data_IF_930660117782
#
_entry.id   IF_930660117782
#
_cell.length_a   1.000
_cell.length_b   1.000
_cell.length_c   1.000
_cell.angle_alpha   90.00
_cell.angle_beta   90.00
_cell.angle_gamma   90.00
#
_symmetry.space_group_name_H-M   'P 1'
#
loop_
_entity.id
_entity.type
_entity.pdbx_description
1 polymer ?
2 non-polymer ?
3 non-polymer ?
4 non-polymer ?
5 non-polymer ?
6 water ?
#
# COMPACT_ATOMS: atom_id res chain seq x y z
N UNK A 7 -14.07 21.84 -14.58
CA UNK A 7 -13.75 20.41 -14.28
C UNK A 7 -14.30 19.98 -12.93
N UNK A 8 -14.93 18.81 -12.91
CA UNK A 8 -15.61 18.32 -11.71
C UNK A 8 -14.73 17.39 -10.90
N UNK A 9 -14.98 17.35 -9.59
CA UNK A 9 -14.32 16.40 -8.72
C UNK A 9 -14.84 15.00 -9.00
N UNK A 10 -13.92 14.05 -9.10
CA UNK A 10 -14.31 12.65 -9.32
C UNK A 10 -13.57 11.70 -8.37
N UNK A 11 -14.07 10.48 -8.26
CA UNK A 11 -13.37 9.41 -7.59
C UNK A 11 -12.96 8.40 -8.64
N UNK A 12 -11.73 7.92 -8.56
CA UNK A 12 -11.31 6.77 -9.37
C UNK A 12 -11.03 5.57 -8.47
N UNK A 13 -12.01 4.67 -8.41
CA UNK A 13 -11.86 3.41 -7.67
C UNK A 13 -11.04 2.46 -8.51
N UNK A 14 -10.07 1.81 -7.88
CA UNK A 14 -9.19 0.89 -8.61
C UNK A 14 -8.72 -0.25 -7.73
N UNK A 15 -8.16 -1.27 -8.39
CA UNK A 15 -7.64 -2.46 -7.72
C UNK A 15 -6.69 -3.20 -8.68
N UNK A 16 -5.57 -3.70 -8.14
CA UNK A 16 -4.68 -4.61 -8.88
C UNK A 16 -4.89 -6.07 -8.50
N UNK A 17 -4.78 -6.96 -9.47
CA UNK A 17 -4.42 -8.34 -9.19
C UNK A 17 -2.97 -8.47 -9.58
N UNK A 18 -2.16 -9.08 -8.72
CA UNK A 18 -0.72 -9.21 -8.99
C UNK A 18 -0.29 -10.66 -8.94
N UNK A 19 0.97 -10.90 -9.28
CA UNK A 19 1.53 -12.25 -9.27
C UNK A 19 2.28 -12.57 -7.96
N UNK A 20 2.15 -11.69 -6.97
CA UNK A 20 2.78 -11.93 -5.68
C UNK A 20 2.58 -10.80 -4.69
N UNK A 21 3.05 -11.03 -3.46
CA UNK A 21 2.80 -10.13 -2.35
C UNK A 21 3.72 -8.90 -2.34
N UNK A 22 4.86 -8.99 -3.01
CA UNK A 22 5.85 -7.91 -2.95
C UNK A 22 5.56 -6.84 -4.01
N UNK A 23 5.22 -5.61 -3.56
CA UNK A 23 4.80 -4.59 -4.54
C UNK A 23 5.92 -4.16 -5.49
N UNK A 24 7.17 -4.40 -5.11
CA UNK A 24 8.33 -4.09 -5.95
C UNK A 24 8.85 -5.28 -6.74
N UNK A 25 8.93 -6.44 -6.08
CA UNK A 25 9.65 -7.60 -6.64
C UNK A 25 8.72 -8.61 -7.34
N UNK A 26 7.43 -8.48 -7.09
CA UNK A 26 6.46 -9.23 -7.86
C UNK A 26 5.84 -8.31 -8.92
N UNK A 27 5.27 -8.91 -9.95
CA UNK A 27 4.75 -8.15 -11.08
C UNK A 27 3.23 -8.10 -11.07
N UNK A 28 2.65 -6.99 -11.58
CA UNK A 28 1.19 -6.87 -11.67
C UNK A 28 0.64 -7.80 -12.75
N UNK A 29 -0.60 -8.23 -12.59
CA UNK A 29 -1.26 -9.06 -13.58
C UNK A 29 -2.39 -8.32 -14.27
N UNK A 30 -3.19 -7.62 -13.47
CA UNK A 30 -4.41 -7.00 -13.96
C UNK A 30 -4.69 -5.72 -13.18
N UNK A 31 -5.20 -4.71 -13.88
CA UNK A 31 -5.65 -3.48 -13.25
C UNK A 31 -7.12 -3.29 -13.59
N UNK A 32 -7.93 -2.91 -12.60
CA UNK A 32 -9.35 -2.61 -12.82
C UNK A 32 -9.69 -1.27 -12.17
N UNK A 33 -10.49 -0.45 -12.87
CA UNK A 33 -10.89 0.86 -12.33
C UNK A 33 -12.21 1.33 -12.91
N UNK A 34 -12.89 2.21 -12.18
CA UNK A 34 -14.04 2.92 -12.71
C UNK A 34 -14.16 4.26 -12.03
N UNK A 35 -14.62 5.25 -12.79
CA UNK A 35 -14.74 6.62 -12.31
C UNK A 35 -16.17 6.92 -11.88
N UNK A 36 -16.31 7.59 -10.74
CA UNK A 36 -17.63 8.06 -10.28
C UNK A 36 -17.61 9.57 -10.08
N UNK A 37 -18.80 10.18 -10.06
CA UNK A 37 -18.92 11.56 -9.62
C UNK A 37 -18.75 11.68 -8.10
N UNK A 38 -18.90 12.90 -7.59
CA UNK A 38 -18.66 13.16 -6.16
C UNK A 38 -19.65 12.44 -5.24
N UNK A 39 -20.74 11.94 -5.83
CA UNK A 39 -21.78 11.23 -5.08
C UNK A 39 -21.75 9.71 -5.32
N UNK A 40 -20.69 9.23 -5.95
CA UNK A 40 -20.46 7.79 -6.24
C UNK A 40 -21.34 7.20 -7.34
N UNK A 41 -21.96 8.07 -8.14
CA UNK A 41 -22.62 7.64 -9.38
C UNK A 41 -21.58 7.31 -10.44
N UNK A 42 -21.67 6.11 -11.01
CA UNK A 42 -20.73 5.70 -12.04
C UNK A 42 -20.89 6.57 -13.30
N UNK A 43 -19.80 7.20 -13.72
CA UNK A 43 -19.83 8.07 -14.91
C UNK A 43 -18.87 7.60 -16.00
N UNK A 44 -17.99 6.65 -15.66
CA UNK A 44 -17.04 6.12 -16.62
C UNK A 44 -17.39 4.71 -17.05
N UNK A 45 -16.66 4.22 -18.06
CA UNK A 45 -16.74 2.83 -18.47
C UNK A 45 -15.74 2.03 -17.65
N UNK A 46 -16.02 0.74 -17.40
CA UNK A 46 -15.04 -0.10 -16.72
C UNK A 46 -13.70 -0.11 -17.46
N UNK A 47 -12.62 0.09 -16.73
CA UNK A 47 -11.27 0.04 -17.29
C UNK A 47 -10.57 -1.19 -16.76
N UNK A 48 -10.47 -2.23 -17.58
CA UNK A 48 -9.85 -3.50 -17.16
C UNK A 48 -8.80 -3.90 -18.18
N UNK A 49 -7.55 -4.06 -17.73
CA UNK A 49 -6.50 -4.49 -18.64
C UNK A 49 -5.37 -5.23 -17.93
N UNK A 50 -4.59 -5.96 -18.73
CA UNK A 50 -3.60 -6.89 -18.19
C UNK A 50 -2.20 -6.41 -18.46
N UNK A 51 -1.25 -6.93 -17.69
CA UNK A 51 0.15 -6.61 -17.89
C UNK A 51 0.93 -7.87 -18.26
N UNK A 52 1.58 -7.83 -19.44
CA UNK A 52 2.52 -8.89 -19.84
C UNK A 52 3.69 -8.96 -18.87
N UNK A 53 3.91 -10.14 -18.27
CA UNK A 53 5.14 -10.30 -17.46
C UNK A 53 6.36 -10.55 -18.35
N UNK A 54 7.49 -9.90 -18.02
CA UNK A 54 8.74 -10.14 -18.75
C UNK A 54 9.29 -11.54 -18.45
N UNK A 55 10.21 -12.01 -19.28
CA UNK A 55 10.68 -13.39 -19.18
C UNK A 55 11.80 -13.61 -18.14
N UNK A 56 11.95 -12.67 -17.21
CA UNK A 56 12.90 -12.81 -16.11
C UNK A 56 12.17 -13.10 -14.79
N UNK A 57 10.92 -13.52 -14.88
CA UNK A 57 10.08 -13.63 -13.70
C UNK A 57 9.16 -14.84 -13.74
N UNK A 58 9.04 -15.53 -12.60
CA UNK A 58 7.96 -16.49 -12.39
C UNK A 58 7.04 -16.04 -11.26
N UNK A 59 5.72 -16.19 -11.45
CA UNK A 59 4.79 -15.74 -10.44
C UNK A 59 4.82 -16.61 -9.19
N UNK A 60 4.43 -16.04 -8.06
CA UNK A 60 4.23 -16.84 -6.84
C UNK A 60 3.00 -17.73 -7.04
N UNK A 61 3.18 -19.05 -6.89
CA UNK A 61 2.05 -19.96 -7.12
C UNK A 61 0.83 -19.59 -6.28
N UNK A 62 1.05 -19.18 -5.03
CA UNK A 62 -0.05 -18.81 -4.14
C UNK A 62 -0.90 -17.67 -4.67
N UNK A 63 -0.24 -16.70 -5.30
CA UNK A 63 -0.95 -15.54 -5.88
C UNK A 63 -1.90 -15.99 -6.98
N UNK A 64 -1.42 -16.87 -7.85
CA UNK A 64 -2.21 -17.36 -8.98
C UNK A 64 -3.41 -18.19 -8.50
N UNK A 65 -3.22 -18.96 -7.42
CA UNK A 65 -4.34 -19.71 -6.82
C UNK A 65 -5.45 -18.79 -6.29
N UNK A 66 -5.08 -17.60 -5.82
CA UNK A 66 -6.05 -16.59 -5.35
C UNK A 66 -6.77 -15.87 -6.51
N UNK A 67 -5.99 -15.38 -7.47
CA UNK A 67 -6.52 -14.55 -8.57
C UNK A 67 -7.16 -15.35 -9.70
N UNK A 68 -6.66 -16.55 -9.93
CA UNK A 68 -7.09 -17.36 -11.07
C UNK A 68 -6.54 -16.88 -12.41
N UNK A 69 -5.59 -15.94 -12.35
CA UNK A 69 -4.96 -15.41 -13.57
C UNK A 69 -3.58 -16.01 -13.75
N UNK A 70 -3.44 -16.84 -14.79
CA UNK A 70 -2.17 -17.48 -15.11
C UNK A 70 -1.23 -16.48 -15.79
N UNK A 71 0.10 -16.75 -15.73
CA UNK A 71 1.01 -15.91 -16.48
C UNK A 71 0.75 -15.99 -17.99
N UNK A 72 0.26 -17.15 -18.47
CA UNK A 72 -0.09 -17.32 -19.89
C UNK A 72 -1.18 -16.34 -20.31
N UNK A 73 -2.19 -16.17 -19.44
CA UNK A 73 -3.32 -15.31 -19.76
C UNK A 73 -2.92 -13.84 -19.74
N UNK A 74 -2.17 -13.42 -18.72
CA UNK A 74 -1.66 -12.04 -18.68
C UNK A 74 -0.73 -11.75 -19.87
N UNK A 75 0.10 -12.72 -20.22
CA UNK A 75 0.98 -12.57 -21.39
C UNK A 75 0.19 -12.44 -22.69
N UNK A 76 -0.87 -13.25 -22.85
CA UNK A 76 -1.63 -13.26 -24.11
C UNK A 76 -2.60 -12.10 -24.25
N UNK A 77 -3.07 -11.57 -23.12
CA UNK A 77 -4.08 -10.51 -23.11
C UNK A 77 -3.48 -9.14 -22.80
N UNK A 78 -2.26 -9.13 -22.26
CA UNK A 78 -1.66 -7.91 -21.74
C UNK A 78 -0.91 -7.07 -22.74
N UNK A 79 -0.56 -5.86 -22.32
CA UNK A 79 0.45 -5.09 -23.02
C UNK A 79 1.68 -5.04 -22.14
N UNK A 80 2.81 -4.62 -22.70
CA UNK A 80 4.03 -4.54 -21.90
C UNK A 80 3.85 -3.55 -20.75
N UNK A 81 4.69 -3.66 -19.73
CA UNK A 81 4.53 -2.86 -18.53
C UNK A 81 4.61 -1.36 -18.82
N UNK A 82 5.42 -0.98 -19.82
CA UNK A 82 5.46 0.43 -20.27
C UNK A 82 4.07 0.94 -20.67
N UNK A 83 3.35 0.15 -21.47
CA UNK A 83 2.02 0.55 -21.95
C UNK A 83 0.99 0.47 -20.83
N UNK A 84 1.13 -0.55 -19.98
CA UNK A 84 0.31 -0.73 -18.77
C UNK A 84 0.43 0.52 -17.87
N UNK A 85 1.67 0.94 -17.62
CA UNK A 85 1.94 2.15 -16.85
C UNK A 85 1.29 3.39 -17.48
N UNK A 86 1.44 3.53 -18.80
CA UNK A 86 0.88 4.67 -19.53
C UNK A 86 -0.63 4.80 -19.33
N UNK A 87 -1.33 3.66 -19.43
CA UNK A 87 -2.77 3.65 -19.27
C UNK A 87 -3.19 4.07 -17.86
N UNK A 88 -2.50 3.53 -16.86
CA UNK A 88 -2.80 3.85 -15.47
C UNK A 88 -2.48 5.32 -15.18
N UNK A 89 -1.32 5.78 -15.66
CA UNK A 89 -0.91 7.17 -15.46
C UNK A 89 -1.93 8.16 -16.05
N UNK A 90 -2.46 7.82 -17.21
CA UNK A 90 -3.45 8.66 -17.87
C UNK A 90 -4.72 8.80 -17.05
N UNK A 91 -5.16 7.70 -16.43
CA UNK A 91 -6.35 7.71 -15.57
C UNK A 91 -6.10 8.49 -14.28
N UNK A 92 -4.92 8.27 -13.70
CA UNK A 92 -4.60 8.81 -12.39
C UNK A 92 -4.34 10.32 -12.42
N UNK A 93 -3.98 10.86 -13.60
CA UNK A 93 -3.57 12.26 -13.69
C UNK A 93 -4.64 13.18 -14.25
N UNK A 94 -5.85 12.66 -14.44
CA UNK A 94 -6.99 13.53 -14.74
C UNK A 94 -7.19 14.46 -13.54
N UNK A 95 -7.28 15.78 -13.79
CA UNK A 95 -7.37 16.71 -12.66
C UNK A 95 -8.58 16.48 -11.74
N UNK A 96 -8.39 16.81 -10.47
CA UNK A 96 -9.47 16.74 -9.46
C UNK A 96 -9.95 15.32 -9.19
N UNK A 97 -9.06 14.35 -9.33
CA UNK A 97 -9.35 12.94 -9.06
C UNK A 97 -8.92 12.54 -7.65
N UNK A 98 -9.85 11.96 -6.89
CA UNK A 98 -9.49 11.22 -5.69
C UNK A 98 -9.30 9.75 -6.06
N UNK A 99 -8.05 9.29 -6.01
CA UNK A 99 -7.73 7.91 -6.34
C UNK A 99 -7.82 7.08 -5.09
N UNK A 100 -8.66 6.05 -5.11
CA UNK A 100 -8.90 5.28 -3.91
C UNK A 100 -9.16 3.81 -4.20
N UNK A 101 -9.04 3.00 -3.18
CA UNK A 101 -9.36 1.58 -3.29
C UNK A 101 -9.64 1.00 -1.91
N UNK A 102 -9.29 -0.26 -1.76
CA UNK A 102 -9.45 -0.96 -0.49
C UNK A 102 -8.11 -1.63 -0.16
N UNK A 103 -7.41 -1.07 0.83
CA UNK A 103 -6.01 -1.40 1.15
C UNK A 103 -5.00 -0.85 0.14
N UNK A 104 -5.41 0.17 -0.61
CA UNK A 104 -4.50 0.76 -1.58
C UNK A 104 -3.31 1.51 -0.96
N UNK A 105 -3.51 2.14 0.20
CA UNK A 105 -2.41 2.88 0.83
C UNK A 105 -1.20 1.98 1.11
N UNK A 106 -1.45 0.78 1.62
CA UNK A 106 -0.37 -0.17 1.95
C UNK A 106 0.05 -1.04 0.78
N UNK A 107 -0.87 -1.34 -0.13
CA UNK A 107 -0.56 -2.27 -1.21
C UNK A 107 -0.59 -1.62 -2.58
N UNK A 108 -1.78 -1.35 -3.10
CA UNK A 108 -1.93 -0.91 -4.50
C UNK A 108 -1.11 0.33 -4.85
N UNK A 109 -1.08 1.31 -3.94
CA UNK A 109 -0.30 2.53 -4.18
C UNK A 109 1.20 2.25 -4.29
N UNK A 110 1.67 1.23 -3.57
CA UNK A 110 3.06 0.81 -3.66
C UNK A 110 3.37 0.08 -4.96
N UNK A 111 2.42 -0.73 -5.44
CA UNK A 111 2.50 -1.30 -6.79
C UNK A 111 2.60 -0.17 -7.82
N UNK A 112 1.70 0.81 -7.73
CA UNK A 112 1.72 1.97 -8.64
C UNK A 112 3.09 2.69 -8.65
N UNK A 113 3.57 3.05 -7.46
CA UNK A 113 4.86 3.74 -7.33
C UNK A 113 5.97 2.96 -8.02
N UNK A 114 5.97 1.64 -7.83
CA UNK A 114 6.99 0.77 -8.44
C UNK A 114 6.87 0.62 -9.95
N UNK A 115 5.65 0.45 -10.46
CA UNK A 115 5.40 0.46 -11.90
C UNK A 115 5.87 1.79 -12.53
N UNK A 116 5.57 2.91 -11.88
CA UNK A 116 5.98 4.22 -12.40
C UNK A 116 7.50 4.36 -12.36
N UNK A 117 8.09 4.00 -11.22
CA UNK A 117 9.55 3.95 -11.04
C UNK A 117 10.26 3.16 -12.15
N UNK A 118 9.79 1.94 -12.42
CA UNK A 118 10.42 1.07 -13.42
C UNK A 118 10.26 1.60 -14.85
N UNK A 119 9.21 2.38 -15.08
CA UNK A 119 8.89 2.78 -16.43
C UNK A 119 8.98 4.28 -16.70
N UNK A 120 9.80 4.94 -15.88
CA UNK A 120 10.22 6.33 -16.12
C UNK A 120 9.11 7.37 -15.97
N UNK A 121 8.13 7.06 -15.13
CA UNK A 121 7.18 8.05 -14.63
C UNK A 121 7.57 8.52 -13.23
N UNK A 122 7.19 9.75 -12.89
CA UNK A 122 7.29 10.23 -11.51
C UNK A 122 6.45 9.32 -10.62
N UNK A 123 7.07 8.74 -9.57
CA UNK A 123 6.32 7.80 -8.73
C UNK A 123 5.33 8.46 -7.77
N UNK A 124 5.43 9.78 -7.61
CA UNK A 124 4.71 10.47 -6.53
C UNK A 124 3.73 11.55 -6.99
N UNK A 125 4.06 12.24 -8.08
CA UNK A 125 3.31 13.44 -8.50
C UNK A 125 1.81 13.21 -8.73
N UNK A 126 1.48 12.03 -9.27
CA UNK A 126 0.10 11.67 -9.64
C UNK A 126 -0.91 11.88 -8.50
N UNK A 127 -0.45 11.70 -7.27
CA UNK A 127 -1.37 11.66 -6.12
C UNK A 127 -1.78 13.03 -5.60
N UNK A 128 -1.08 14.09 -6.00
CA UNK A 128 -1.34 15.44 -5.45
C UNK A 128 -1.50 16.56 -6.49
N UNK A 129 -0.86 16.41 -7.64
CA UNK A 129 -0.91 17.44 -8.69
C UNK A 129 -2.34 17.62 -9.24
N UNK A 130 -2.65 18.84 -9.69
CA UNK A 130 -3.97 19.15 -10.27
C UNK A 130 -5.13 18.90 -9.30
N UNK A 131 -4.90 19.18 -8.01
CA UNK A 131 -5.89 19.01 -6.95
C UNK A 131 -6.30 17.55 -6.73
N UNK A 132 -5.42 16.63 -7.13
CA UNK A 132 -5.69 15.22 -6.88
C UNK A 132 -5.48 14.84 -5.43
N UNK A 133 -6.01 13.68 -5.03
CA UNK A 133 -5.81 13.17 -3.68
C UNK A 133 -5.93 11.66 -3.66
N UNK A 134 -5.69 11.06 -2.49
CA UNK A 134 -5.88 9.63 -2.30
C UNK A 134 -6.78 9.39 -1.09
N UNK A 135 -7.39 8.22 -1.06
CA UNK A 135 -8.17 7.77 0.08
C UNK A 135 -8.12 6.24 0.06
N UNK A 136 -8.60 5.62 1.14
CA UNK A 136 -8.55 4.17 1.25
C UNK A 136 -9.70 3.75 2.14
N UNK A 137 -10.62 2.96 1.59
CA UNK A 137 -11.81 2.54 2.36
C UNK A 137 -11.52 1.57 3.50
N UNK A 138 -10.36 0.90 3.49
CA UNK A 138 -10.03 -0.04 4.56
C UNK A 138 -9.97 0.66 5.92
N UNK A 139 -9.21 1.76 6.00
CA UNK A 139 -9.15 2.45 7.28
C UNK A 139 -10.44 3.19 7.63
N UNK A 140 -11.25 3.51 6.61
CA UNK A 140 -12.61 4.03 6.86
C UNK A 140 -13.48 2.99 7.58
N UNK A 141 -13.47 1.74 7.08
CA UNK A 141 -14.22 0.65 7.72
C UNK A 141 -13.71 0.41 9.15
N UNK A 142 -12.39 0.40 9.31
CA UNK A 142 -11.80 0.24 10.64
C UNK A 142 -12.22 1.36 11.59
N UNK A 143 -12.20 2.61 11.10
CA UNK A 143 -12.63 3.76 11.89
C UNK A 143 -14.10 3.65 12.32
N UNK A 144 -14.94 3.19 11.40
CA UNK A 144 -16.36 2.98 11.71
C UNK A 144 -16.54 1.96 12.83
N UNK A 145 -15.88 0.81 12.70
CA UNK A 145 -15.99 -0.23 13.70
C UNK A 145 -15.60 0.28 15.08
N UNK A 146 -14.49 1.03 15.13
CA UNK A 146 -13.94 1.48 16.40
C UNK A 146 -14.76 2.62 16.98
N UNK A 147 -15.15 3.57 16.13
CA UNK A 147 -15.62 4.86 16.62
C UNK A 147 -17.14 5.04 16.52
N UNK A 148 -17.74 4.46 15.48
CA UNK A 148 -19.17 4.67 15.20
C UNK A 148 -19.76 3.39 14.60
N UNK A 149 -19.83 2.31 15.40
CA UNK A 149 -20.18 0.99 14.84
C UNK A 149 -21.68 0.82 14.52
N UNK A 150 -22.52 1.74 14.98
CA UNK A 150 -23.98 1.62 14.80
C UNK A 150 -24.42 1.49 13.33
N UNK A 151 -25.23 0.47 13.07
CA UNK A 151 -25.93 0.36 11.78
C UNK A 151 -25.23 -0.50 10.75
N UNK A 152 -24.00 -0.92 11.06
CA UNK A 152 -23.26 -1.82 10.20
C UNK A 152 -23.02 -3.15 10.90
N UNK A 153 -23.16 -4.24 10.15
CA UNK A 153 -22.86 -5.58 10.66
C UNK A 153 -21.36 -5.84 10.56
N UNK A 154 -20.75 -6.20 11.70
CA UNK A 154 -19.31 -6.38 11.77
C UNK A 154 -18.96 -7.85 11.91
N UNK A 155 -18.48 -8.47 10.81
CA UNK A 155 -18.20 -9.90 10.80
C UNK A 155 -16.98 -10.25 11.67
N UNK A 156 -17.00 -11.44 12.26
CA UNK A 156 -15.84 -12.00 12.95
C UNK A 156 -15.20 -13.04 12.07
N UNK A 157 -13.87 -13.07 12.06
CA UNK A 157 -13.16 -14.15 11.37
C UNK A 157 -13.10 -15.43 12.20
N UNK A 158 -12.47 -16.46 11.64
CA UNK A 158 -12.42 -17.78 12.29
C UNK A 158 -11.65 -17.77 13.62
N UNK A 159 -10.90 -16.71 13.87
CA UNK A 159 -10.14 -16.58 15.11
C UNK A 159 -10.92 -15.83 16.19
N UNK A 160 -12.09 -15.30 15.83
CA UNK A 160 -12.96 -14.61 16.79
C UNK A 160 -12.66 -13.13 16.91
N UNK A 161 -11.96 -12.59 15.91
CA UNK A 161 -11.58 -11.17 15.86
C UNK A 161 -12.37 -10.47 14.78
N UNK A 162 -12.62 -9.14 14.94
CA UNK A 162 -13.34 -8.43 13.86
C UNK A 162 -12.56 -8.50 12.56
N UNK A 163 -13.26 -8.81 11.47
CA UNK A 163 -12.63 -8.93 10.16
C UNK A 163 -12.93 -7.70 9.29
N UNK A 164 -11.93 -7.28 8.52
CA UNK A 164 -12.10 -6.19 7.57
C UNK A 164 -11.76 -6.59 6.14
N UNK A 165 -11.76 -7.89 5.88
CA UNK A 165 -11.65 -8.39 4.52
C UNK A 165 -12.88 -7.95 3.74
N UNK A 166 -12.64 -7.42 2.55
CA UNK A 166 -13.71 -6.84 1.75
C UNK A 166 -14.86 -7.83 1.56
N UNK A 167 -14.50 -9.08 1.27
CA UNK A 167 -15.49 -10.14 1.04
C UNK A 167 -16.35 -10.46 2.29
N UNK A 168 -15.76 -10.34 3.47
CA UNK A 168 -16.49 -10.58 4.72
C UNK A 168 -17.47 -9.45 5.00
N UNK A 169 -17.03 -8.22 4.76
CA UNK A 169 -17.87 -7.04 5.00
C UNK A 169 -19.05 -6.95 4.03
N UNK A 170 -18.84 -7.30 2.77
CA UNK A 170 -19.94 -7.30 1.80
C UNK A 170 -21.00 -8.35 2.16
N UNK A 171 -20.56 -9.58 2.39
CA UNK A 171 -21.43 -10.69 2.76
C UNK A 171 -22.23 -10.36 4.03
N UNK A 172 -21.55 -9.81 5.02
CA UNK A 172 -22.18 -9.53 6.31
C UNK A 172 -23.23 -8.43 6.21
N UNK A 173 -23.16 -7.61 5.16
CA UNK A 173 -24.06 -6.46 5.01
C UNK A 173 -24.96 -6.53 3.78
N UNK A 174 -25.09 -7.75 3.23
CA UNK A 174 -26.03 -8.01 2.13
C UNK A 174 -25.64 -7.43 0.79
N UNK A 175 -24.37 -7.10 0.62
CA UNK A 175 -23.89 -6.49 -0.62
C UNK A 175 -23.45 -7.54 -1.64
N UNK A 176 -24.10 -7.52 -2.81
CA UNK A 176 -23.73 -8.39 -3.93
C UNK A 176 -22.24 -8.29 -4.24
N UNK A 177 -21.56 -9.42 -4.19
CA UNK A 177 -20.13 -9.49 -4.45
C UNK A 177 -19.79 -10.79 -5.17
N UNK A 178 -19.28 -10.65 -6.41
CA UNK A 178 -18.97 -11.82 -7.23
C UNK A 178 -17.48 -11.90 -7.57
N UNK A 182 -15.95 -12.02 -12.96
CA UNK A 182 -16.08 -10.58 -13.09
C UNK A 182 -14.84 -9.85 -12.52
N UNK A 183 -14.03 -9.30 -13.44
CA UNK A 183 -12.82 -8.58 -13.08
C UNK A 183 -13.11 -7.31 -12.26
N UNK A 184 -14.34 -6.81 -12.37
CA UNK A 184 -14.73 -5.57 -11.73
C UNK A 184 -15.28 -5.77 -10.31
N UNK A 185 -15.32 -7.02 -9.85
CA UNK A 185 -16.02 -7.36 -8.61
C UNK A 185 -15.54 -6.58 -7.38
N UNK A 186 -14.23 -6.49 -7.21
CA UNK A 186 -13.64 -5.80 -6.06
C UNK A 186 -13.85 -4.29 -6.13
N UNK A 187 -13.74 -3.73 -7.33
CA UNK A 187 -13.99 -2.30 -7.53
C UNK A 187 -15.44 -1.92 -7.17
N UNK A 188 -16.40 -2.68 -7.69
CA UNK A 188 -17.80 -2.39 -7.39
C UNK A 188 -18.10 -2.58 -5.90
N UNK A 189 -17.45 -3.58 -5.29
CA UNK A 189 -17.58 -3.83 -3.85
C UNK A 189 -17.05 -2.65 -3.02
N UNK A 190 -15.98 -2.03 -3.50
CA UNK A 190 -15.38 -0.89 -2.81
C UNK A 190 -16.31 0.32 -2.87
N UNK A 191 -16.93 0.54 -4.04
CA UNK A 191 -17.94 1.59 -4.20
C UNK A 191 -19.11 1.36 -3.23
N UNK A 192 -19.52 0.11 -3.09
CA UNK A 192 -20.62 -0.23 -2.19
C UNK A 192 -20.26 0.06 -0.73
N UNK A 193 -19.01 -0.20 -0.35
CA UNK A 193 -18.51 0.13 1.00
C UNK A 193 -18.61 1.62 1.27
N UNK A 194 -18.20 2.42 0.28
CA UNK A 194 -18.23 3.86 0.40
C UNK A 194 -19.66 4.36 0.62
N UNK A 195 -20.58 3.87 -0.21
CA UNK A 195 -21.99 4.22 -0.08
C UNK A 195 -22.55 3.80 1.28
N UNK A 196 -22.14 2.62 1.74
CA UNK A 196 -22.57 2.08 3.02
C UNK A 196 -22.26 3.04 4.18
N UNK A 197 -20.99 3.45 4.27
CA UNK A 197 -20.56 4.34 5.35
C UNK A 197 -21.17 5.74 5.21
N UNK A 198 -21.22 6.24 3.98
CA UNK A 198 -21.80 7.56 3.71
C UNK A 198 -23.25 7.64 4.18
N UNK A 199 -24.00 6.55 3.97
CA UNK A 199 -25.41 6.48 4.35
C UNK A 199 -25.61 6.27 5.86
N UNK A 200 -24.82 5.36 6.43
CA UNK A 200 -25.06 4.93 7.81
C UNK A 200 -24.28 5.72 8.86
N UNK A 201 -23.16 6.31 8.47
CA UNK A 201 -22.42 7.21 9.35
C UNK A 201 -22.00 8.50 8.62
N UNK A 202 -22.99 9.35 8.29
CA UNK A 202 -22.76 10.47 7.38
C UNK A 202 -21.71 11.46 7.88
N UNK A 203 -21.78 11.84 9.17
CA UNK A 203 -20.84 12.83 9.70
C UNK A 203 -19.41 12.29 9.79
N UNK A 204 -19.27 11.02 10.20
CA UNK A 204 -17.93 10.40 10.24
C UNK A 204 -17.35 10.31 8.82
N UNK A 205 -18.19 9.93 7.86
CA UNK A 205 -17.76 9.83 6.46
C UNK A 205 -17.19 11.15 5.97
N UNK A 206 -17.94 12.23 6.19
CA UNK A 206 -17.52 13.57 5.80
C UNK A 206 -16.23 13.98 6.49
N UNK A 207 -16.14 13.66 7.79
CA UNK A 207 -14.94 13.98 8.57
C UNK A 207 -13.71 13.26 8.00
N UNK A 208 -13.84 11.97 7.74
CA UNK A 208 -12.72 11.18 7.22
C UNK A 208 -12.30 11.63 5.81
N UNK A 209 -13.28 11.93 4.96
CA UNK A 209 -12.98 12.41 3.62
C UNK A 209 -12.21 13.74 3.67
N UNK A 210 -12.72 14.70 4.42
CA UNK A 210 -12.06 16.00 4.56
C UNK A 210 -10.63 15.84 5.09
N UNK A 211 -10.47 14.95 6.07
CA UNK A 211 -9.16 14.76 6.72
C UNK A 211 -8.19 13.81 6.00
N UNK A 212 -8.50 13.46 4.75
CA UNK A 212 -7.52 12.82 3.89
C UNK A 212 -6.40 13.80 3.53
N UNK A 213 -6.68 15.09 3.67
CA UNK A 213 -5.75 16.15 3.30
C UNK A 213 -4.74 16.40 4.42
N UNK A 214 -3.46 16.42 4.07
CA UNK A 214 -2.39 16.49 5.07
C UNK A 214 -2.46 17.76 5.92
N UNK A 215 -2.90 18.86 5.32
CA UNK A 215 -2.93 20.14 6.04
C UNK A 215 -4.03 20.17 7.12
N UNK A 216 -5.16 19.49 6.84
CA UNK A 216 -6.20 19.30 7.86
C UNK A 216 -5.73 18.39 9.01
N UNK A 217 -4.97 17.35 8.66
CA UNK A 217 -4.34 16.49 9.67
C UNK A 217 -3.37 17.27 10.55
N UNK A 218 -2.58 18.14 9.92
CA UNK A 218 -1.59 18.96 10.64
C UNK A 218 -2.24 19.78 11.74
N UNK A 219 -3.46 20.26 11.51
CA UNK A 219 -4.16 21.11 12.49
C UNK A 219 -4.49 20.38 13.80
N UNK A 220 -4.54 19.05 13.74
CA UNK A 220 -4.81 18.25 14.93
C UNK A 220 -3.57 18.07 15.79
N UNK A 221 -2.39 18.33 15.21
CA UNK A 221 -1.12 18.02 15.87
C UNK A 221 -0.60 19.19 16.71
N UNK A 222 -0.46 18.95 18.01
CA UNK A 222 0.11 19.94 18.93
C UNK A 222 1.21 19.28 19.75
N UNK A 223 2.45 19.41 19.27
CA UNK A 223 3.59 18.77 19.91
C UNK A 223 3.97 19.38 21.29
N UNK A 224 4.08 20.73 21.38
CA UNK A 224 4.42 21.32 22.69
C UNK A 224 3.47 20.87 23.81
N UNK A 225 2.19 20.74 23.49
CA UNK A 225 1.18 20.37 24.50
C UNK A 225 1.03 18.86 24.61
N UNK A 226 1.67 18.13 23.69
CA UNK A 226 1.46 16.68 23.57
C UNK A 226 -0.02 16.36 23.59
N UNK A 227 -0.78 17.08 22.76
CA UNK A 227 -2.23 16.96 22.76
C UNK A 227 -2.66 15.57 22.28
N UNK A 228 -3.45 14.86 23.12
CA UNK A 228 -3.83 13.49 22.78
C UNK A 228 -4.84 13.42 21.63
N UNK A 229 -4.69 12.39 20.79
CA UNK A 229 -5.60 12.14 19.69
C UNK A 229 -6.01 10.69 19.69
N UNK A 230 -7.16 10.39 19.09
CA UNK A 230 -7.46 9.02 18.75
C UNK A 230 -6.85 8.68 17.38
N UNK A 231 -6.26 7.50 17.29
CA UNK A 231 -5.65 7.05 16.04
C UNK A 231 -6.12 5.63 15.78
N UNK A 232 -6.66 5.42 14.59
CA UNK A 232 -7.05 4.10 14.14
C UNK A 232 -6.06 3.60 13.10
N UNK A 233 -5.43 2.46 13.38
CA UNK A 233 -4.37 1.93 12.54
C UNK A 233 -4.33 0.41 12.62
N UNK A 234 -4.15 -0.23 11.47
CA UNK A 234 -3.98 -1.69 11.41
C UNK A 234 -2.88 -2.19 12.35
N UNK A 235 -1.85 -1.35 12.57
CA UNK A 235 -0.72 -1.73 13.41
C UNK A 235 -1.10 -1.95 14.88
N UNK A 236 -2.24 -1.40 15.29
CA UNK A 236 -2.70 -1.56 16.68
C UNK A 236 -3.33 -2.94 16.93
N UNK A 237 -3.90 -3.55 15.88
CA UNK A 237 -4.43 -4.92 15.99
C UNK A 237 -5.93 -4.98 16.20
N UNK A 238 -6.55 -5.94 15.53
CA UNK A 238 -8.00 -6.11 15.58
C UNK A 238 -8.51 -6.41 17.00
N UNK A 239 -7.63 -6.93 17.86
CA UNK A 239 -8.02 -7.31 19.22
C UNK A 239 -8.44 -6.10 20.06
N UNK A 240 -7.99 -4.91 19.66
CA UNK A 240 -8.43 -3.66 20.31
C UNK A 240 -9.06 -2.72 19.27
N UNK A 241 -9.71 -3.32 18.28
CA UNK A 241 -10.39 -2.55 17.24
C UNK A 241 -9.47 -1.59 16.52
N UNK A 242 -8.19 -1.95 16.41
CA UNK A 242 -7.19 -1.14 15.67
C UNK A 242 -7.05 0.30 16.17
N UNK A 243 -7.32 0.51 17.46
CA UNK A 243 -7.50 1.86 17.97
C UNK A 243 -6.73 2.11 19.26
N UNK A 244 -6.16 3.31 19.38
CA UNK A 244 -5.64 3.77 20.66
C UNK A 244 -5.67 5.28 20.76
N UNK A 245 -5.40 5.76 21.96
CA UNK A 245 -5.09 7.18 22.17
C UNK A 245 -3.58 7.37 22.06
N UNK A 246 -3.18 8.37 21.28
CA UNK A 246 -1.77 8.65 21.02
C UNK A 246 -1.45 10.10 21.33
N UNK A 247 -0.16 10.42 21.45
CA UNK A 247 0.26 11.80 21.60
C UNK A 247 1.51 12.04 20.77
N UNK A 248 1.59 13.20 20.10
CA UNK A 248 2.77 13.53 19.29
C UNK A 248 3.94 13.98 20.18
N UNK A 249 5.11 13.37 19.97
CA UNK A 249 6.31 13.71 20.75
C UNK A 249 7.22 14.66 19.99
N UNK A 250 7.35 14.42 18.69
CA UNK A 250 8.23 15.18 17.83
C UNK A 250 7.97 14.81 16.39
N UNK A 251 8.56 15.57 15.47
CA UNK A 251 8.53 15.23 14.07
C UNK A 251 9.81 14.51 13.68
N UNK A 252 9.71 13.67 12.64
CA UNK A 252 10.84 12.89 12.18
C UNK A 252 11.98 13.81 11.71
N UNK A 253 13.24 13.49 12.09
CA UNK A 253 14.43 14.26 11.72
C UNK A 253 14.63 14.41 10.21
N UNK A 254 14.36 13.34 9.46
CA UNK A 254 14.54 13.35 8.01
C UNK A 254 13.22 13.46 7.25
N UNK A 255 12.27 12.59 7.58
CA UNK A 255 11.01 12.51 6.85
C UNK A 255 10.07 13.68 7.18
N UNK A 256 9.90 14.56 6.21
CA UNK A 256 9.12 15.79 6.37
C UNK A 256 7.66 15.51 6.72
N UNK A 257 7.13 14.37 6.25
CA UNK A 257 5.70 14.05 6.43
C UNK A 257 5.40 13.08 7.59
N UNK A 258 6.42 12.75 8.38
CA UNK A 258 6.25 11.77 9.45
C UNK A 258 6.34 12.42 10.83
N UNK A 259 5.31 12.20 11.65
CA UNK A 259 5.30 12.62 13.05
C UNK A 259 5.48 11.40 13.96
N UNK A 260 6.21 11.59 15.06
CA UNK A 260 6.52 10.51 15.99
C UNK A 260 5.51 10.49 17.13
N UNK A 261 4.72 9.43 17.18
CA UNK A 261 3.64 9.29 18.17
C UNK A 261 4.00 8.28 19.24
N UNK A 262 3.51 8.52 20.45
CA UNK A 262 3.54 7.51 21.50
C UNK A 262 2.15 6.93 21.70
N UNK A 263 2.07 5.61 21.80
CA UNK A 263 0.83 4.94 22.13
C UNK A 263 0.66 4.99 23.62
N UNK A 264 -0.32 5.79 24.07
CA UNK A 264 -0.54 6.04 25.50
C UNK A 264 -1.03 4.80 26.25
N UNK A 265 -1.56 3.83 25.51
CA UNK A 265 -2.02 2.59 26.13
C UNK A 265 -0.84 1.64 26.39
N UNK A 266 0.33 1.98 25.86
CA UNK A 266 1.50 1.13 25.95
C UNK A 266 2.23 1.24 27.29
N UNK A 267 3.41 0.63 27.36
CA UNK A 267 4.28 0.72 28.50
C UNK A 267 5.39 1.70 28.19
N UNK A 268 5.37 2.86 28.82
CA UNK A 268 6.33 3.91 28.53
C UNK A 268 7.64 3.79 29.30
N UNK A 269 7.75 2.80 30.19
CA UNK A 269 8.95 2.62 31.02
C UNK A 269 10.27 2.51 30.22
N UNK A 270 10.27 1.80 29.06
CA UNK A 270 11.48 1.79 28.22
C UNK A 270 11.88 3.18 27.69
N UNK A 271 10.89 4.03 27.40
CA UNK A 271 11.16 5.41 26.98
C UNK A 271 11.75 6.26 28.11
N UNK A 272 11.36 5.95 29.34
CA UNK A 272 11.83 6.70 30.50
C UNK A 272 13.20 6.23 30.96
N UNK A 273 13.44 4.92 30.88
CA UNK A 273 14.61 4.29 31.51
C UNK A 273 15.79 4.09 30.57
N UNK A 274 15.50 3.77 29.31
CA UNK A 274 16.54 3.40 28.36
C UNK A 274 17.05 4.59 27.55
N UNK A 275 18.29 4.48 27.07
CA UNK A 275 18.89 5.51 26.23
C UNK A 275 18.48 5.33 24.76
N UNK A 276 18.80 6.33 23.93
CA UNK A 276 18.36 6.36 22.54
C UNK A 276 18.95 5.25 21.67
N UNK A 277 20.13 4.76 22.04
CA UNK A 277 20.80 3.68 21.31
C UNK A 277 20.11 2.33 21.54
N UNK A 278 19.75 2.06 22.80
CA UNK A 278 19.07 0.82 23.15
C UNK A 278 17.65 0.78 22.57
N UNK A 279 16.99 1.95 22.58
CA UNK A 279 15.63 2.07 22.06
C UNK A 279 15.57 1.88 20.54
N UNK A 280 16.60 2.36 19.83
CA UNK A 280 16.69 2.21 18.38
C UNK A 280 16.84 0.75 17.97
N UNK A 281 17.62 -0.01 18.74
CA UNK A 281 17.84 -1.43 18.49
C UNK A 281 16.60 -2.24 18.86
N UNK A 282 15.90 -1.80 19.91
CA UNK A 282 14.72 -2.51 20.41
C UNK A 282 13.56 -2.55 19.42
N UNK A 283 13.17 -1.39 18.90
CA UNK A 283 12.03 -1.30 17.98
C UNK A 283 12.38 -1.80 16.57
N UNK A 284 13.67 -1.93 16.29
CA UNK A 284 14.16 -2.54 15.06
C UNK A 284 14.06 -4.07 15.14
N UNK A 293 11.71 -8.78 26.73
CA UNK A 293 12.21 -7.44 26.40
C UNK A 293 11.07 -6.44 26.21
N UNK A 294 11.25 -5.23 26.72
CA UNK A 294 10.18 -4.23 26.71
C UNK A 294 9.81 -3.76 25.30
N UNK A 295 8.51 -3.61 25.06
CA UNK A 295 8.02 -3.06 23.80
C UNK A 295 8.09 -1.54 23.84
N UNK A 296 8.61 -0.94 22.78
CA UNK A 296 8.72 0.50 22.70
C UNK A 296 7.47 1.06 22.03
N UNK A 297 6.64 1.79 22.81
CA UNK A 297 5.31 2.20 22.34
C UNK A 297 5.35 3.44 21.45
N UNK A 298 6.13 3.35 20.37
CA UNK A 298 6.33 4.49 19.48
C UNK A 298 6.04 4.06 18.04
N UNK A 299 5.36 4.93 17.29
CA UNK A 299 5.10 4.67 15.88
C UNK A 299 5.18 5.97 15.08
N UNK A 300 5.47 5.83 13.79
CA UNK A 300 5.40 6.96 12.87
C UNK A 300 4.01 7.07 12.30
N UNK A 301 3.51 8.30 12.20
CA UNK A 301 2.30 8.58 11.45
C UNK A 301 2.66 9.43 10.24
N UNK A 302 2.32 8.91 9.06
CA UNK A 302 2.68 9.56 7.79
C UNK A 302 1.48 10.34 7.28
N UNK A 303 1.57 11.67 7.36
CA UNK A 303 0.39 12.52 7.09
C UNK A 303 -0.04 12.55 5.63
N UNK A 304 0.82 12.03 4.74
CA UNK A 304 0.49 11.88 3.33
C UNK A 304 -0.13 10.54 2.97
N UNK A 305 -0.37 9.71 3.99
CA UNK A 305 -0.89 8.37 3.77
C UNK A 305 -2.29 8.16 4.38
N UNK A 306 -3.10 9.23 4.37
CA UNK A 306 -4.45 9.21 4.95
C UNK A 306 -4.57 8.46 6.27
N UNK A 307 -3.73 8.78 7.28
CA UNK A 307 -3.94 8.15 8.58
C UNK A 307 -5.24 8.64 9.22
N UNK A 308 -5.90 7.78 9.97
CA UNK A 308 -7.08 8.17 10.71
C UNK A 308 -6.70 8.80 12.04
N UNK A 309 -6.96 10.11 12.16
CA UNK A 309 -6.68 10.88 13.37
C UNK A 309 -7.87 11.76 13.69
N UNK A 310 -8.20 11.90 14.98
CA UNK A 310 -9.25 12.79 15.42
C UNK A 310 -9.03 13.21 16.87
N UNK A 311 -9.68 14.29 17.28
CA UNK A 311 -9.58 14.73 18.68
C UNK A 311 -9.94 13.58 19.62
N UNK A 312 -9.33 13.60 20.80
CA UNK A 312 -9.39 12.45 21.72
C UNK A 312 -10.81 12.01 22.10
N UNK A 313 -11.73 12.97 22.26
CA UNK A 313 -13.09 12.64 22.67
C UNK A 313 -13.96 12.04 21.57
N UNK A 314 -13.37 11.87 20.38
CA UNK A 314 -14.06 11.18 19.28
C UNK A 314 -14.29 9.71 19.64
N UNK A 315 -13.36 9.13 20.40
CA UNK A 315 -13.59 7.81 20.97
C UNK A 315 -14.42 7.92 22.25
N UNK A 316 -15.71 7.57 22.15
CA UNK A 316 -16.65 7.67 23.28
C UNK A 316 -16.37 6.61 24.36
N UNK A 317 -16.69 6.94 25.65
CA UNK A 317 -16.42 6.01 26.75
C UNK A 317 -16.95 4.60 26.51
N UNK A 318 -18.18 4.49 25.99
CA UNK A 318 -18.80 3.19 25.74
C UNK A 318 -18.00 2.36 24.72
N UNK A 319 -17.38 3.04 23.76
CA UNK A 319 -16.58 2.36 22.76
C UNK A 319 -15.18 2.02 23.25
N UNK A 320 -14.58 2.91 24.03
CA UNK A 320 -13.30 2.61 24.70
C UNK A 320 -13.47 1.34 25.56
N UNK A 321 -14.58 1.28 26.29
CA UNK A 321 -14.89 0.12 27.11
C UNK A 321 -15.06 -1.14 26.24
N UNK A 322 -15.79 -1.00 25.14
CA UNK A 322 -16.01 -2.11 24.20
C UNK A 322 -14.69 -2.67 23.65
N UNK A 323 -13.74 -1.77 23.35
CA UNK A 323 -12.45 -2.14 22.75
C UNK A 323 -11.41 -2.53 23.82
N UNK A 324 -11.78 -2.38 25.09
CA UNK A 324 -10.91 -2.74 26.20
C UNK A 324 -9.81 -1.73 26.50
N UNK A 325 -10.02 -0.48 26.04
CA UNK A 325 -9.01 0.56 26.18
C UNK A 325 -9.11 1.27 27.54
N UNK A 326 -7.99 1.27 28.28
CA UNK A 326 -7.94 1.77 29.65
C UNK A 326 -7.63 3.27 29.69
N UNK A 327 -8.67 4.07 29.92
CA UNK A 327 -8.53 5.54 29.87
C UNK A 327 -7.57 6.06 30.92
N UNK A 328 -7.68 5.51 32.14
CA UNK A 328 -6.83 5.99 33.24
C UNK A 328 -5.35 5.69 33.01
N UNK A 329 -5.07 4.52 32.44
CA UNK A 329 -3.68 4.18 32.09
C UNK A 329 -3.12 5.19 31.10
N UNK A 330 -3.92 5.51 30.07
CA UNK A 330 -3.52 6.48 29.05
C UNK A 330 -3.28 7.87 29.63
N UNK A 331 -4.20 8.32 30.51
CA UNK A 331 -4.08 9.64 31.16
C UNK A 331 -2.85 9.71 32.06
N UNK A 332 -2.58 8.63 32.80
CA UNK A 332 -1.40 8.57 33.66
C UNK A 332 -0.12 8.66 32.84
N UNK A 333 -0.07 7.94 31.72
CA UNK A 333 1.08 8.00 30.81
C UNK A 333 1.25 9.40 30.21
N UNK A 334 0.12 10.03 29.85
CA UNK A 334 0.17 11.37 29.25
C UNK A 334 0.78 12.37 30.24
N UNK A 335 0.35 12.31 31.49
CA UNK A 335 0.87 13.19 32.54
C UNK A 335 2.38 13.03 32.73
N UNK A 336 2.84 11.77 32.79
CA UNK A 336 4.27 11.46 32.95
C UNK A 336 5.10 12.00 31.78
N UNK A 337 4.64 11.76 30.55
CA UNK A 337 5.36 12.23 29.36
C UNK A 337 5.47 13.76 29.32
N UNK A 338 4.39 14.44 29.70
CA UNK A 338 4.37 15.91 29.74
C UNK A 338 5.34 16.47 30.78
N UNK A 339 5.57 15.72 31.86
CA UNK A 339 6.49 16.13 32.92
C UNK A 339 7.93 15.68 32.64
N UNK A 340 8.10 14.92 31.57
CA UNK A 340 9.42 14.50 31.13
C UNK A 340 9.70 14.84 29.65
N UNK A 341 9.79 16.15 29.33
CA UNK A 341 9.97 16.59 27.94
C UNK A 341 11.31 16.14 27.33
N UNK A 342 12.20 15.61 28.16
CA UNK A 342 13.47 15.06 27.68
C UNK A 342 13.27 13.83 26.79
N UNK A 343 12.07 13.24 26.86
CA UNK A 343 11.74 12.08 26.03
C UNK A 343 11.60 12.45 24.55
N UNK A 344 11.29 13.72 24.29
CA UNK A 344 11.18 14.23 22.92
C UNK A 344 12.50 14.08 22.15
N UNK A 345 13.59 14.51 22.77
CA UNK A 345 14.92 14.40 22.16
C UNK A 345 15.33 12.95 22.03
N UNK A 346 14.92 12.13 22.99
CA UNK A 346 15.23 10.71 23.00
C UNK A 346 14.65 9.96 21.80
N UNK A 347 13.42 10.29 21.40
CA UNK A 347 12.79 9.62 20.26
C UNK A 347 13.25 10.19 18.91
N UNK A 348 13.61 11.47 18.89
CA UNK A 348 14.23 12.09 17.71
C UNK A 348 15.57 11.40 17.42
N UNK A 349 16.32 11.13 18.48
CA UNK A 349 17.62 10.45 18.36
C UNK A 349 17.49 9.04 17.80
N UNK A 350 16.39 8.36 18.15
CA UNK A 350 16.09 7.04 17.59
C UNK A 350 16.02 7.10 16.05
N UNK A 351 15.28 8.08 15.53
CA UNK A 351 14.97 8.16 14.10
C UNK A 351 15.98 9.01 13.30
N UNK A 352 16.91 9.64 14.02
CA UNK A 352 17.99 10.40 13.37
C UNK A 352 18.93 9.48 12.60
N UNK A 353 19.04 8.23 13.06
CA UNK A 353 19.84 7.18 12.41
C UNK A 353 21.27 7.66 12.10
N UNK A 360 20.19 -4.43 -0.89
CA UNK A 360 19.85 -5.20 -2.09
C UNK A 360 20.46 -4.57 -3.34
N UNK A 361 21.07 -5.40 -4.19
CA UNK A 361 21.70 -4.92 -5.42
C UNK A 361 20.72 -4.90 -6.61
N UNK A 362 19.48 -5.30 -6.35
CA UNK A 362 18.45 -5.34 -7.37
C UNK A 362 17.82 -3.96 -7.50
N UNK A 363 18.03 -3.31 -8.64
CA UNK A 363 17.50 -1.97 -8.88
C UNK A 363 15.96 -1.90 -8.73
N UNK A 364 15.26 -3.01 -9.01
CA UNK A 364 13.81 -3.10 -8.80
C UNK A 364 13.42 -2.80 -7.35
N UNK A 365 14.36 -3.01 -6.43
CA UNK A 365 14.12 -2.87 -5.00
C UNK A 365 14.58 -1.51 -4.44
N UNK A 366 14.99 -0.60 -5.32
CA UNK A 366 15.71 0.61 -4.89
C UNK A 366 14.94 1.93 -5.04
N UNK A 367 13.61 1.85 -5.15
CA UNK A 367 12.77 3.05 -5.21
C UNK A 367 13.13 4.06 -4.11
N UNK A 368 13.29 3.58 -2.89
CA UNK A 368 13.46 4.46 -1.73
C UNK A 368 14.91 4.73 -1.35
N UNK A 369 15.84 4.40 -2.26
CA UNK A 369 17.25 4.73 -2.09
C UNK A 369 17.53 6.24 -2.25
N UNK A 370 16.47 7.02 -2.40
CA UNK A 370 16.59 8.47 -2.50
C UNK A 370 15.80 9.03 -3.66
N UNK A 371 15.57 10.34 -3.62
CA UNK A 371 14.95 11.05 -4.74
C UNK A 371 16.00 11.35 -5.79
N UNK A 372 15.59 11.36 -7.05
CA UNK A 372 16.47 11.76 -8.14
C UNK A 372 16.59 13.28 -8.19
N UNK A 373 17.75 13.78 -8.62
CA UNK A 373 17.93 15.22 -8.82
C UNK A 373 16.96 15.74 -9.87
N UNK A 374 16.76 17.06 -9.89
CA UNK A 374 15.91 17.68 -10.90
C UNK A 374 16.41 17.37 -12.31
N UNK A 375 17.74 17.39 -12.47
CA UNK A 375 18.36 17.09 -13.76
C UNK A 375 18.11 15.64 -14.19
N UNK A 376 18.29 14.70 -13.25
CA UNK A 376 18.05 13.29 -13.53
C UNK A 376 16.59 13.00 -13.92
N UNK A 377 15.64 13.64 -13.22
CA UNK A 377 14.22 13.53 -13.57
C UNK A 377 13.91 14.10 -14.97
N UNK A 378 14.51 15.25 -15.28
CA UNK A 378 14.37 15.85 -16.60
C UNK A 378 14.85 14.91 -17.70
N UNK A 379 15.97 14.24 -17.45
CA UNK A 379 16.53 13.26 -18.38
C UNK A 379 15.63 12.02 -18.49
N UNK A 380 15.10 11.55 -17.36
CA UNK A 380 14.18 10.41 -17.35
C UNK A 380 12.87 10.73 -18.09
N UNK A 381 12.46 12.00 -18.04
CA UNK A 381 11.31 12.45 -18.79
C UNK A 381 11.55 12.35 -20.32
N UNK A 382 12.77 12.64 -20.76
CA UNK A 382 13.13 12.46 -22.17
C UNK A 382 13.06 10.97 -22.59
N UNK A 383 13.57 10.08 -21.74
CA UNK A 383 13.46 8.64 -22.00
C UNK A 383 11.99 8.27 -22.23
N UNK A 384 11.14 8.73 -21.32
CA UNK A 384 9.73 8.43 -21.37
C UNK A 384 9.08 8.91 -22.68
N UNK A 385 9.47 10.09 -23.13
CA UNK A 385 8.78 10.74 -24.24
C UNK A 385 9.46 10.49 -25.59
N UNK A 386 10.59 9.80 -25.56
CA UNK A 386 11.27 9.36 -26.77
C UNK A 386 10.65 8.05 -27.28
N UNK A 387 10.49 7.95 -28.60
CA UNK A 387 10.04 6.70 -29.24
C UNK A 387 11.00 5.55 -28.89
N UNK A 388 10.44 4.38 -28.51
CA UNK A 388 11.28 3.25 -28.07
C UNK A 388 12.34 2.87 -29.11
N UNK A 389 12.03 3.07 -30.39
CA UNK A 389 12.95 2.77 -31.47
C UNK A 389 14.15 3.75 -31.51
N UNK A 390 13.95 4.94 -30.96
CA UNK A 390 14.98 5.96 -30.93
C UNK A 390 15.83 5.94 -29.65
N UNK A 391 15.52 5.02 -28.74
CA UNK A 391 16.24 4.90 -27.47
C UNK A 391 17.70 4.46 -27.60
N UNK A 392 17.99 3.48 -28.48
CA UNK A 392 19.38 3.03 -28.66
C UNK A 392 20.32 4.19 -29.02
N UNK A 393 19.86 5.09 -29.87
CA UNK A 393 20.67 6.23 -30.31
C UNK A 393 20.53 7.47 -29.42
N UNK A 394 19.71 7.37 -28.36
CA UNK A 394 19.45 8.53 -27.50
C UNK A 394 20.68 8.99 -26.74
N UNK A 395 21.10 10.23 -27.02
CA UNK A 395 22.18 10.89 -26.30
C UNK A 395 21.61 11.64 -25.09
N UNK A 396 21.96 11.16 -23.90
CA UNK A 396 21.50 11.77 -22.64
C UNK A 396 22.42 11.37 -21.48
N UNK A 397 22.43 12.18 -20.42
CA UNK A 397 23.33 11.96 -19.29
C UNK A 397 22.57 11.77 -17.97
N UNK A 398 22.96 10.75 -17.21
CA UNK A 398 22.42 10.50 -15.87
C UNK A 398 23.52 10.56 -14.82
N UNK A 399 23.15 10.97 -13.61
CA UNK A 399 24.08 10.93 -12.47
C UNK A 399 23.75 9.76 -11.54
N UNK A 400 22.48 9.65 -11.15
CA UNK A 400 22.04 8.61 -10.23
C UNK A 400 22.35 7.23 -10.77
N UNK A 401 22.98 6.41 -9.93
CA UNK A 401 23.55 5.12 -10.37
C UNK A 401 22.49 4.10 -10.74
N UNK A 402 21.26 4.28 -10.23
CA UNK A 402 20.16 3.37 -10.51
C UNK A 402 19.72 3.42 -11.97
N UNK A 403 19.84 4.60 -12.59
CA UNK A 403 19.20 4.86 -13.87
C UNK A 403 19.71 3.98 -15.03
N UNK A 404 21.03 3.79 -15.10
CA UNK A 404 21.63 2.92 -16.13
C UNK A 404 20.95 1.55 -16.13
N UNK A 405 20.79 0.97 -14.95
CA UNK A 405 20.20 -0.36 -14.84
C UNK A 405 18.69 -0.30 -15.08
N UNK A 406 18.04 0.74 -14.56
CA UNK A 406 16.61 0.95 -14.82
C UNK A 406 16.35 1.00 -16.32
N UNK A 407 17.19 1.76 -17.03
CA UNK A 407 17.03 1.93 -18.47
C UNK A 407 17.29 0.64 -19.24
N UNK A 408 18.30 -0.12 -18.83
CA UNK A 408 18.54 -1.40 -19.47
C UNK A 408 17.37 -2.36 -19.28
N UNK A 409 16.92 -2.53 -18.03
CA UNK A 409 15.77 -3.39 -17.72
C UNK A 409 14.52 -2.97 -18.48
N UNK A 410 14.29 -1.66 -18.52
CA UNK A 410 13.15 -1.09 -19.22
C UNK A 410 13.15 -1.50 -20.70
N UNK A 411 14.29 -1.33 -21.36
CA UNK A 411 14.40 -1.65 -22.77
C UNK A 411 14.32 -3.17 -22.99
N UNK A 412 15.05 -3.94 -22.19
CA UNK A 412 15.10 -5.39 -22.37
C UNK A 412 13.76 -6.07 -22.09
N UNK A 413 13.05 -5.59 -21.07
CA UNK A 413 11.75 -6.18 -20.71
C UNK A 413 10.64 -5.78 -21.66
N UNK A 414 10.62 -4.52 -22.06
CA UNK A 414 9.51 -3.99 -22.86
C UNK A 414 9.73 -4.06 -24.36
N UNK A 415 10.98 -3.86 -24.78
CA UNK A 415 11.31 -3.70 -26.20
C UNK A 415 12.51 -4.57 -26.60
N UNK A 416 12.38 -5.91 -26.40
CA UNK A 416 13.54 -6.80 -26.62
C UNK A 416 14.00 -6.83 -28.09
N UNK A 417 13.13 -6.47 -29.01
CA UNK A 417 13.49 -6.41 -30.44
C UNK A 417 14.45 -5.27 -30.77
N UNK A 418 14.73 -4.41 -29.79
CA UNK A 418 15.60 -3.24 -29.99
C UNK A 418 17.01 -3.44 -29.43
N UNK A 419 17.23 -4.60 -28.80
CA UNK A 419 18.55 -4.92 -28.22
C UNK A 419 19.51 -5.41 -29.27
N UNK A 420 20.76 -4.96 -29.19
CA UNK A 420 21.82 -5.53 -30.02
C UNK A 420 22.39 -6.79 -29.36
N UNK A 421 23.37 -7.42 -30.01
CA UNK A 421 23.87 -8.71 -29.56
C UNK A 421 24.43 -8.67 -28.13
N UNK A 422 25.27 -7.68 -27.85
CA UNK A 422 25.83 -7.51 -26.52
C UNK A 422 24.73 -7.34 -25.47
N UNK A 423 23.69 -6.59 -25.81
CA UNK A 423 22.57 -6.36 -24.91
C UNK A 423 21.76 -7.64 -24.67
N UNK A 424 21.54 -8.41 -25.72
CA UNK A 424 20.91 -9.73 -25.60
C UNK A 424 21.69 -10.64 -24.65
N UNK A 425 23.02 -10.65 -24.79
CA UNK A 425 23.88 -11.44 -23.91
C UNK A 425 23.82 -10.98 -22.46
N UNK A 426 23.72 -9.66 -22.27
CA UNK A 426 23.55 -9.11 -20.94
C UNK A 426 22.22 -9.58 -20.32
N UNK A 427 21.16 -9.56 -21.12
CA UNK A 427 19.84 -10.02 -20.66
C UNK A 427 19.83 -11.51 -20.32
N UNK A 428 20.51 -12.32 -21.14
CA UNK A 428 20.62 -13.77 -20.88
C UNK A 428 21.30 -14.06 -19.54
N UNK A 429 22.34 -13.31 -19.24
CA UNK A 429 23.04 -13.41 -17.95
C UNK A 429 22.14 -12.99 -16.78
N UNK A 430 21.40 -11.89 -16.97
CA UNK A 430 20.42 -11.42 -15.99
C UNK A 430 19.43 -12.54 -15.64
N UNK A 431 18.87 -13.17 -16.67
CA UNK A 431 17.90 -14.25 -16.47
C UNK A 431 18.53 -15.42 -15.73
N UNK A 432 19.75 -15.78 -16.14
CA UNK A 432 20.51 -16.85 -15.49
C UNK A 432 20.69 -16.60 -13.98
N UNK A 433 20.93 -15.34 -13.61
CA UNK A 433 21.17 -14.98 -12.20
C UNK A 433 19.88 -14.92 -11.36
N UNK A 434 18.73 -14.83 -12.02
CA UNK A 434 17.44 -14.95 -11.34
C UNK A 434 17.11 -16.42 -11.14
N UNK A 435 17.20 -17.17 -12.22
CA UNK A 435 16.82 -18.56 -12.21
C UNK A 435 17.98 -19.44 -11.73
N UNK A 436 18.40 -19.22 -10.49
CA UNK A 436 19.47 -19.99 -9.85
C UNK A 436 19.03 -21.44 -9.62
N UNK A 437 19.98 -22.35 -9.35
CA UNK A 437 19.65 -23.73 -9.01
C UNK A 437 18.71 -23.85 -7.81
N UNK A 438 18.96 -23.05 -6.77
CA UNK A 438 18.10 -23.04 -5.57
C UNK A 438 16.67 -22.58 -5.89
N UNK A 439 16.54 -21.54 -6.70
CA UNK A 439 15.22 -21.02 -7.07
C UNK A 439 14.40 -22.04 -7.87
N UNK A 440 15.02 -22.63 -8.88
CA UNK A 440 14.31 -23.52 -9.79
C UNK A 440 13.85 -24.80 -9.10
N UNK A 441 14.73 -25.37 -8.28
CA UNK A 441 14.37 -26.55 -7.49
C UNK A 441 13.21 -26.23 -6.55
N UNK A 442 13.32 -25.12 -5.82
CA UNK A 442 12.28 -24.68 -4.91
C UNK A 442 10.94 -24.49 -5.60
N UNK A 443 10.98 -23.94 -6.81
CA UNK A 443 9.75 -23.69 -7.56
C UNK A 443 9.06 -24.99 -7.93
N UNK A 444 9.82 -25.94 -8.48
CA UNK A 444 9.30 -27.26 -8.82
C UNK A 444 8.75 -27.97 -7.59
N UNK A 445 9.49 -27.87 -6.48
CA UNK A 445 9.07 -28.49 -5.21
C UNK A 445 7.75 -27.90 -4.71
N UNK A 446 7.60 -26.58 -4.82
CA UNK A 446 6.38 -25.91 -4.35
C UNK A 446 5.15 -26.32 -5.15
N UNK A 447 5.30 -26.36 -6.47
CA UNK A 447 4.21 -26.77 -7.36
C UNK A 447 3.73 -28.20 -7.06
N UNK A 448 4.69 -29.11 -6.88
CA UNK A 448 4.38 -30.52 -6.58
C UNK A 448 3.71 -30.65 -5.20
N UNK A 449 4.21 -29.87 -4.23
CA UNK A 449 3.59 -29.83 -2.92
C UNK A 449 2.15 -29.33 -3.02
N UNK A 450 1.95 -28.22 -3.73
CA UNK A 450 0.64 -27.60 -3.81
C UNK A 450 -0.39 -28.47 -4.52
N UNK A 451 0.05 -29.22 -5.54
CA UNK A 451 -0.87 -30.08 -6.28
C UNK A 451 -1.35 -31.26 -5.42
N UNK A 452 -0.55 -31.65 -4.43
CA UNK A 452 -0.95 -32.65 -3.41
C UNK A 452 -1.86 -32.01 -2.37
N UNK A 453 -1.45 -30.86 -1.86
CA UNK A 453 -2.21 -30.10 -0.87
C UNK A 453 -3.63 -29.80 -1.35
N UNK A 454 -3.76 -29.44 -2.63
CA UNK A 454 -5.03 -29.00 -3.20
C UNK A 454 -5.59 -30.01 -4.21
N UNK A 455 -5.22 -31.27 -4.03
CA UNK A 455 -5.61 -32.35 -4.96
C UNK A 455 -7.12 -32.44 -5.16
N UNK A 456 -7.88 -32.08 -4.13
CA UNK A 456 -9.34 -32.16 -4.16
C UNK A 456 -9.98 -30.91 -4.79
N UNK A 457 -9.16 -29.92 -5.12
CA UNK A 457 -9.65 -28.69 -5.75
C UNK A 457 -9.24 -28.67 -7.22
N UNK A 458 -10.20 -29.01 -8.09
CA UNK A 458 -9.91 -29.23 -9.52
C UNK A 458 -9.45 -27.95 -10.24
N UNK A 459 -10.02 -26.81 -9.85
CA UNK A 459 -9.62 -25.53 -10.42
C UNK A 459 -8.16 -25.20 -10.08
N UNK A 460 -7.79 -25.39 -8.82
CA UNK A 460 -6.43 -25.13 -8.39
C UNK A 460 -5.43 -26.10 -9.03
N UNK A 461 -5.81 -27.38 -9.14
CA UNK A 461 -4.96 -28.36 -9.80
C UNK A 461 -4.64 -27.92 -11.24
N UNK A 462 -5.66 -27.46 -11.97
CA UNK A 462 -5.48 -26.99 -13.33
C UNK A 462 -4.61 -25.73 -13.43
N UNK A 463 -4.74 -24.84 -12.45
CA UNK A 463 -3.91 -23.64 -12.39
C UNK A 463 -2.45 -24.01 -12.15
N UNK A 464 -2.23 -24.99 -11.27
CA UNK A 464 -0.88 -25.43 -10.94
C UNK A 464 -0.19 -26.12 -12.12
N UNK A 465 -0.96 -26.88 -12.90
CA UNK A 465 -0.42 -27.46 -14.14
C UNK A 465 -0.03 -26.36 -15.13
N UNK A 466 -0.85 -25.31 -15.24
CA UNK A 466 -0.52 -24.15 -16.05
C UNK A 466 0.79 -23.49 -15.60
N UNK A 467 0.94 -23.33 -14.29
CA UNK A 467 2.17 -22.76 -13.71
C UNK A 467 3.40 -23.60 -14.02
N UNK A 468 3.26 -24.92 -13.94
CA UNK A 468 4.34 -25.82 -14.31
C UNK A 468 4.74 -25.64 -15.77
N UNK A 469 3.73 -25.57 -16.64
CA UNK A 469 3.96 -25.44 -18.07
C UNK A 469 4.66 -24.11 -18.43
N UNK A 470 4.25 -23.03 -17.75
CA UNK A 470 4.88 -21.73 -17.97
C UNK A 470 6.35 -21.74 -17.54
N UNK A 471 6.60 -22.32 -16.36
CA UNK A 471 7.96 -22.44 -15.83
C UNK A 471 8.85 -23.27 -16.75
N UNK A 472 8.30 -24.36 -17.31
CA UNK A 472 9.01 -25.18 -18.29
C UNK A 472 9.47 -24.35 -19.49
N UNK A 473 8.56 -23.52 -20.01
CA UNK A 473 8.86 -22.66 -21.16
C UNK A 473 9.89 -21.58 -20.82
N UNK A 474 9.58 -20.79 -19.80
CA UNK A 474 10.42 -19.64 -19.40
C UNK A 474 11.75 -20.11 -18.80
N UNK A 475 11.74 -21.35 -18.29
CA UNK A 475 12.93 -22.01 -17.72
C UNK A 475 13.80 -21.09 -16.87
#
# INVERSE_FOLDING_TARGET
MMNDGKQQSTFLFHDYETFGTHPALDRPAQFAAIRTDSEFNVIGEPEVFYCKPADDYLPQPGAVLITGITPQEARAKGENEAAFAARIHSLFTVPKTCILGYNNVRFDDEVTRNIFYRNFYDPYAWSWQHDNSRWDLLDVMRACYALRPEGINWPENDDGLPSFRLEHLTKANGIEHSNAHDAMADVYATIAMAKLVKTRQPRLFDYLFTHRNKHKLMALIDVPQMKPLVHVSGMFGAWRGNTSWVAPLAWHPENRNAVIMVDLAGDISPLLELDSDTLRERLYTAKTDLGDNAAVPVKLVHINKCPVLAQANTLRPEDADRLGINRQHCLDNLKILRENPQVREKVVAIFAEAEPFTPSDNVDAQLYNGFFSDADRAAMKIVLETEPRNLPALDITFVDKRIEKLLFNYRARNFPGTLDYAEQQRWLEHRRQVFTPEFLQGYADELQMLVQQYADDKEKVALLKALWQYADEIVEHHHHHH
#
